data_IF_971165430059
#
_entry.id   IF_971165430059
#
_cell.length_a   1.000
_cell.length_b   1.000
_cell.length_c   1.000
_cell.angle_alpha   90.00
_cell.angle_beta   90.00
_cell.angle_gamma   90.00
#
_symmetry.space_group_name_H-M   'P 1'
#
loop_
_entity.id
_entity.type
_entity.pdbx_description
1 polymer ?
#
# COMPACT_ATOMS: atom_id res chain seq x y z
N UNK A 1 10.25 26.48 -13.44
CA UNK A 1 9.12 25.65 -13.95
C UNK A 1 9.72 24.34 -14.10
N UNK A 2 9.24 23.77 -13.18
CA UNK A 2 9.00 22.17 -13.50
C UNK A 2 8.37 21.74 -14.89
N UNK A 3 8.50 20.65 -15.90
CA UNK A 3 7.62 20.45 -16.92
C UNK A 3 6.38 19.48 -16.49
N UNK A 4 5.45 19.68 -17.46
CA UNK A 4 4.24 18.99 -17.16
C UNK A 4 4.70 17.25 -17.49
N UNK A 5 5.81 16.82 -17.95
CA UNK A 5 6.64 15.18 -18.11
C UNK A 5 7.15 15.11 -16.96
N UNK A 6 8.10 15.75 -15.78
CA UNK A 6 8.24 15.66 -14.77
C UNK A 6 7.33 15.23 -13.51
N UNK A 7 6.46 16.05 -13.51
CA UNK A 7 5.32 15.36 -12.54
C UNK A 7 4.62 14.33 -12.85
N UNK A 8 4.16 13.65 -14.41
CA UNK A 8 3.76 12.71 -14.89
C UNK A 8 4.52 11.41 -14.02
N UNK A 9 5.91 11.87 -14.29
CA UNK A 9 6.98 10.87 -13.86
C UNK A 9 6.97 10.49 -12.61
N UNK A 10 7.06 11.21 -11.84
CA UNK A 10 7.15 11.86 -10.47
C UNK A 10 5.76 10.29 -9.57
N UNK A 11 4.58 10.91 -10.01
CA UNK A 11 3.27 10.34 -10.17
C UNK A 11 3.08 8.90 -10.60
N UNK A 12 4.00 8.54 -11.91
CA UNK A 12 4.33 7.00 -12.13
C UNK A 12 4.95 6.23 -11.30
N UNK A 13 6.76 6.85 -10.88
CA UNK A 13 6.85 5.87 -10.12
C UNK A 13 7.24 5.95 -8.64
N UNK A 14 5.71 7.06 -8.14
CA UNK A 14 5.53 6.74 -6.79
C UNK A 14 4.27 5.33 -6.70
N UNK A 15 3.34 5.39 -8.41
CA UNK A 15 2.89 4.16 -8.40
C UNK A 15 3.11 2.90 -8.21
N UNK A 16 4.30 2.65 -9.30
CA UNK A 16 4.96 1.67 -9.43
C UNK A 16 5.67 1.11 -8.17
N UNK A 17 6.35 1.96 -7.23
CA UNK A 17 6.97 1.23 -6.18
C UNK A 17 6.48 1.57 -5.25
N UNK A 18 5.25 1.94 -4.70
CA UNK A 18 4.09 1.46 -4.21
C UNK A 18 3.37 -0.08 -4.31
N UNK A 19 2.77 0.10 -5.46
CA UNK A 19 2.63 -1.23 -5.78
C UNK A 19 3.77 -2.39 -5.84
N UNK A 20 4.59 -1.83 -6.00
CA UNK A 20 6.32 -3.35 -6.35
C UNK A 20 6.27 -3.40 -4.43
N UNK A 21 6.28 -2.82 -3.51
CA UNK A 21 6.81 -2.76 -2.10
C UNK A 21 4.98 -3.25 -1.36
N UNK A 22 4.33 -2.93 -1.90
CA UNK A 22 2.99 -3.62 -1.36
C UNK A 22 3.00 -5.38 -1.90
N UNK A 23 2.98 -5.24 -3.15
CA UNK A 23 3.24 -7.05 -3.67
C UNK A 23 4.30 -7.44 -2.85
N UNK A 24 5.66 -6.88 -1.99
CA UNK A 24 6.28 -7.87 -1.70
C UNK A 24 6.38 -7.85 -0.39
N UNK A 25 5.21 -6.73 0.63
CA UNK A 25 5.20 -6.96 2.14
C UNK A 25 3.91 -8.35 2.27
N UNK A 26 3.11 -8.09 1.28
CA UNK A 26 2.09 -9.19 1.10
C UNK A 26 2.66 -10.61 0.88
N UNK A 27 3.36 -10.54 0.09
CA UNK A 27 4.45 -11.75 0.39
C UNK A 27 4.89 -12.43 0.92
N UNK A 28 5.72 -11.62 2.00
CA UNK A 28 6.70 -11.52 2.96
C UNK A 28 5.46 -12.37 4.09
N UNK A 29 4.54 -11.59 4.29
CA UNK A 29 3.25 -11.68 5.32
C UNK A 29 2.66 -13.31 5.17
N UNK A 30 2.18 -13.52 4.12
CA UNK A 30 1.66 -14.67 3.22
C UNK A 30 2.50 -16.14 4.09
N UNK A 31 4.17 -15.67 3.47
CA UNK A 31 5.06 -16.63 3.58
C UNK A 31 5.27 -17.09 5.52
N UNK A 32 5.36 -16.19 5.62
CA UNK A 32 5.34 -16.10 7.15
C UNK A 32 4.43 -16.49 7.95
N UNK A 33 2.87 -16.28 8.01
CA UNK A 33 1.47 -17.09 8.25
C UNK A 33 2.10 -18.61 7.58
N UNK A 34 2.41 -18.84 6.40
CA UNK A 34 2.37 -20.43 6.25
C UNK A 34 3.34 -21.32 7.05
N UNK A 35 4.37 -20.59 7.65
CA UNK A 35 5.59 -20.96 8.43
C UNK A 35 5.31 -21.20 9.60
N UNK A 36 3.98 -20.12 10.27
CA UNK A 36 3.79 -20.41 11.46
C UNK A 36 2.38 -21.07 11.74
N UNK A 37 2.00 -21.37 10.62
CA UNK A 37 0.89 -22.53 10.41
C UNK A 37 1.18 -23.88 10.47
N UNK A 38 2.64 -23.96 9.68
CA UNK A 38 3.16 -25.34 9.27
C UNK A 38 4.09 -26.13 10.50
N UNK A 39 4.34 -24.94 11.85
CA UNK A 39 5.11 -25.30 12.39
C UNK A 39 4.18 -25.30 14.23
N UNK A 40 3.39 -25.19 14.13
CA UNK A 40 2.22 -25.17 15.60
C UNK A 40 2.53 -23.72 16.48
N UNK A 41 3.63 -22.86 16.03
CA UNK A 41 4.06 -21.67 16.70
C UNK A 41 3.23 -20.63 17.03
N UNK A 42 3.50 -20.25 17.87
CA UNK A 42 2.41 -19.14 19.36
C UNK A 42 1.95 -17.87 17.99
N UNK A 43 1.05 -17.65 19.08
CA UNK A 43 0.60 -15.82 18.46
C UNK A 43 1.47 -15.23 18.26
N UNK A 44 2.48 -14.64 18.82
CA UNK A 44 3.38 -13.95 19.13
C UNK A 44 4.52 -13.70 17.67
N UNK A 45 4.35 -14.91 16.91
CA UNK A 45 5.25 -14.57 15.73
C UNK A 45 4.22 -14.29 14.47
N UNK A 46 2.73 -14.24 15.02
CA UNK A 46 1.82 -13.93 14.02
C UNK A 46 1.53 -12.41 14.27
N UNK A 47 1.69 -12.27 15.37
CA UNK A 47 1.18 -10.63 15.76
C UNK A 47 2.43 -9.71 15.18
N UNK A 48 4.07 -9.98 15.82
CA UNK A 48 5.06 -9.54 15.33
C UNK A 48 5.14 -9.18 13.71
N UNK A 49 4.67 -10.11 12.84
CA UNK A 49 4.50 -10.13 11.66
C UNK A 49 2.99 -9.15 11.09
N UNK A 50 2.20 -8.93 11.74
CA UNK A 50 1.24 -7.86 11.82
C UNK A 50 1.53 -6.59 12.14
N UNK A 51 2.44 -6.36 13.33
CA UNK A 51 3.03 -5.04 13.07
C UNK A 51 3.91 -4.29 12.44
N UNK A 52 4.80 -5.22 12.14
CA UNK A 52 5.27 -5.33 10.75
C UNK A 52 4.95 -4.57 9.14
N UNK A 53 4.05 -5.50 9.37
CA UNK A 53 2.85 -5.06 7.97
C UNK A 53 2.25 -3.49 8.39
N UNK A 54 1.95 -3.16 9.64
CA UNK A 54 0.96 -1.99 9.85
C UNK A 54 2.48 -0.91 9.92
N UNK A 55 3.49 -0.71 10.20
CA UNK A 55 5.18 0.04 10.23
C UNK A 55 5.02 0.37 8.57
N UNK A 56 4.87 -0.82 7.82
CA UNK A 56 5.39 -0.64 6.46
C UNK A 56 4.30 -0.38 5.61
N UNK A 57 2.94 0.18 5.94
CA UNK A 57 1.82 0.88 5.43
C UNK A 57 2.03 2.16 5.71
N UNK A 58 2.48 3.00 6.54
CA UNK A 58 2.90 4.34 6.91
C UNK A 58 3.85 4.53 5.64
N UNK A 59 5.09 4.99 5.40
CA UNK A 59 5.30 5.15 4.33
C UNK A 59 4.60 4.92 3.01
N UNK A 60 4.40 3.58 2.38
CA UNK A 60 3.57 3.49 1.52
C UNK A 60 2.38 4.39 1.22
N UNK A 61 1.48 4.35 2.30
CA UNK A 61 0.38 5.81 2.34
C UNK A 61 1.10 7.22 1.93
N UNK A 62 2.43 7.65 2.74
CA UNK A 62 3.25 8.97 2.24
C UNK A 62 3.13 9.16 0.65
N UNK A 63 4.29 7.46 0.56
CA UNK A 63 4.28 7.80 -1.25
C UNK A 63 3.24 7.81 -2.03
N UNK A 64 1.93 7.43 -1.78
CA UNK A 64 0.42 7.52 -2.22
C UNK A 64 0.15 8.79 -2.63
N UNK A 65 0.10 9.67 -0.94
CA UNK A 65 -0.31 11.05 -1.29
C UNK A 65 0.81 11.93 -2.08
N UNK A 66 2.13 11.57 -2.26
CA UNK A 66 2.71 12.05 -2.94
C UNK A 66 2.74 11.84 -4.27
N UNK A 67 2.71 10.48 -4.89
CA UNK A 67 2.28 10.47 -6.16
C UNK A 67 1.17 10.88 -6.24
N UNK A 68 -0.06 10.72 -6.00
CA UNK A 68 -1.48 11.77 -6.28
C UNK A 68 -1.04 13.04 -6.14
N UNK A 69 -0.77 13.80 -5.40
CA UNK A 69 -0.30 15.05 -5.48
C UNK A 69 0.06 15.71 -6.30
N UNK A 70 1.32 14.74 -6.82
CA UNK A 70 2.35 15.22 -8.61
C UNK A 70 1.05 14.86 -9.00
N UNK A 71 0.46 13.53 -9.49
CA UNK A 71 -0.57 13.13 -10.64
C UNK A 71 -1.42 14.72 -10.74
N UNK A 72 -2.03 15.15 -10.19
CA UNK A 72 -2.64 16.40 -9.74
C UNK A 72 -2.32 17.88 -10.18
N UNK A 73 -0.64 17.99 -9.90
CA UNK A 73 -0.34 19.43 -10.76
C UNK A 73 0.41 18.68 -12.06
N UNK A 74 0.64 18.38 -12.14
CA UNK A 74 0.63 17.49 -13.51
C UNK A 74 -0.22 17.40 -14.37
N UNK A 75 -1.86 16.76 -13.83
CA UNK A 75 -2.46 16.95 -14.62
C UNK A 75 -3.34 18.59 -15.42
N UNK A 76 -3.54 19.60 -14.24
CA UNK A 76 -3.52 21.18 -14.36
C UNK A 76 -2.27 21.80 -15.32
N UNK A 77 -1.22 21.05 -15.64
CA UNK A 77 -0.16 21.79 -16.54
C UNK A 77 -0.67 20.93 -17.79
N UNK A 78 -1.35 19.78 -17.98
CA UNK A 78 -1.63 19.77 -18.99
C UNK A 78 -2.51 20.29 -20.62
N UNK A 79 -1.77 20.04 -21.38
CA UNK A 79 -2.61 21.22 -22.60
C UNK A 79 -2.83 20.35 -23.11
N UNK A 80 -2.80 18.70 -23.54
CA UNK A 80 -3.38 17.47 -24.54
C UNK A 80 -4.16 16.90 -23.97
N UNK A 81 -4.94 16.34 -24.29
CA UNK A 81 -5.78 14.91 -23.90
C UNK A 81 -5.20 14.04 -23.57
N UNK A 82 -3.99 13.61 -24.30
CA UNK A 82 -2.99 12.70 -23.93
C UNK A 82 -1.87 12.81 -22.54
N UNK A 83 -1.71 13.73 -22.38
CA UNK A 83 -1.06 14.46 -21.14
C UNK A 83 -1.72 14.20 -19.60
N UNK A 84 -3.33 14.62 -19.97
CA UNK A 84 -4.22 14.40 -18.97
C UNK A 84 -4.93 13.09 -18.81
N UNK A 85 -4.42 12.16 -19.61
CA UNK A 85 -4.85 10.42 -19.52
C UNK A 85 -3.72 9.70 -18.59
N UNK A 86 -2.60 10.55 -19.10
CA UNK A 86 -1.29 10.02 -18.42
C UNK A 86 -1.34 10.43 -16.89
N UNK A 87 -1.94 11.83 -16.48
CA UNK A 87 -1.53 12.28 -15.35
C UNK A 87 -2.74 11.13 -14.28
N UNK A 88 -4.18 10.98 -14.94
CA UNK A 88 -5.00 10.88 -14.47
C UNK A 88 -4.66 8.70 -14.24
N UNK A 89 -3.93 7.69 -15.61
CA UNK A 89 -3.30 7.01 -15.14
C UNK A 89 -2.06 6.91 -13.81
N UNK A 90 -2.00 7.61 -13.33
CA UNK A 90 -0.94 7.86 -12.24
C UNK A 90 -1.34 8.36 -10.92
N UNK A 91 -2.08 9.14 -11.26
CA UNK A 91 -3.29 8.83 -10.24
C UNK A 91 -3.64 7.96 -9.75
N UNK A 92 -4.51 7.22 -10.24
CA UNK A 92 -5.18 5.37 -10.37
C UNK A 92 -4.32 4.74 -9.49
N UNK A 93 -3.10 4.74 -10.57
CA UNK A 93 -2.01 3.86 -10.01
C UNK A 93 -1.62 4.57 -8.41
N UNK A 94 -1.95 5.57 -7.53
CA UNK A 94 -0.95 5.60 -6.36
C UNK A 94 -2.89 5.28 -5.58
N UNK A 95 -3.95 5.67 -5.66
CA UNK A 95 -5.05 5.68 -5.49
C UNK A 95 -5.84 3.87 -4.85
N UNK A 96 -5.49 2.96 -6.50
CA UNK A 96 -5.87 1.86 -6.29
C UNK A 96 -5.56 1.14 -5.05
N UNK A 97 -4.05 1.00 -5.78
CA UNK A 97 -3.00 0.03 -5.00
C UNK A 97 -3.05 0.95 -3.08
N UNK A 98 -3.62 1.89 -2.92
CA UNK A 98 -4.09 2.24 -1.37
C UNK A 98 -5.30 2.09 -0.99
N UNK A 99 -6.22 2.11 -1.74
CA UNK A 99 -7.65 1.84 -0.99
C UNK A 99 -7.37 0.22 -1.20
N UNK A 100 -6.89 -0.77 -1.67
CA UNK A 100 -6.62 -2.37 -1.78
C UNK A 100 -5.83 -2.79 -0.75
N UNK A 101 -4.81 -1.69 -0.55
CA UNK A 101 -3.80 -2.01 1.23
C UNK A 101 -4.77 -1.92 2.05
N UNK A 102 -5.67 -0.63 2.15
CA UNK A 102 -5.94 -0.49 3.18
C UNK A 102 -7.45 -1.05 3.66
N UNK A 103 -8.02 -1.74 2.45
CA UNK A 103 -8.95 -2.66 2.91
C UNK A 103 -8.66 -4.12 3.61
N UNK A 104 -7.86 -4.62 3.25
CA UNK A 104 -7.02 -5.66 3.04
C UNK A 104 -5.90 -5.59 4.38
N UNK A 105 -5.40 -4.95 4.82
CA UNK A 105 -4.95 -3.93 6.28
C UNK A 105 -5.92 -4.27 7.39
N UNK A 106 -7.00 -3.40 6.78
CA UNK A 106 -8.14 -3.29 7.96
C UNK A 106 -9.16 -4.43 8.24
N UNK A 107 -8.85 -5.39 7.43
CA UNK A 107 -9.65 -7.09 7.11
C UNK A 107 -8.44 -7.79 8.23
N UNK A 108 -7.51 -7.42 7.72
CA UNK A 108 -6.61 -8.66 8.73
C UNK A 108 -6.48 -7.91 10.21
N UNK A 109 -6.56 -6.84 10.50
CA UNK A 109 -6.38 -5.83 12.26
C UNK A 109 -7.87 -6.79 12.02
N UNK A 110 -9.22 -6.43 11.76
CA UNK A 110 -10.53 -7.30 12.33
C UNK A 110 -10.27 -8.23 12.81
N UNK A 111 -9.69 -9.40 11.84
CA UNK A 111 -9.64 -10.68 12.11
C UNK A 111 -8.85 -11.18 13.17
N UNK A 112 -7.68 -10.30 13.51
CA UNK A 112 -6.62 -10.46 14.44
C UNK A 112 -7.53 -10.36 16.14
N UNK A 113 -7.85 -9.02 15.83
CA UNK A 113 -9.10 -8.29 17.06
C UNK A 113 -9.64 -9.48 17.76
N UNK A 114 -10.86 -9.96 16.64
CA UNK A 114 -11.67 -10.95 16.87
C UNK A 114 -11.09 -12.10 17.11
N UNK A 115 -10.04 -12.62 16.80
CA UNK A 115 -8.90 -13.83 17.60
C UNK A 115 -8.77 -13.41 18.79
N UNK A 116 -8.28 -12.17 19.02
CA UNK A 116 -7.33 -12.39 20.71
C UNK A 116 -9.04 -12.21 21.41
N UNK A 117 -10.19 -11.42 20.97
CA UNK A 117 -11.27 -11.43 22.32
C UNK A 117 -11.75 -12.65 22.28
N UNK A 118 -11.71 -13.90 21.52
CA UNK A 118 -12.03 -15.21 21.70
C UNK A 118 -11.25 -16.18 22.47
N UNK A 119 -9.96 -15.41 22.81
CA UNK A 119 -9.07 -16.22 23.94
C UNK A 119 -9.96 -15.67 25.15
N UNK A 120 -10.09 -16.89 25.98
CA UNK A 120 -10.41 -16.54 27.50
C UNK A 120 -8.93 -15.89 28.18
N UNK A 121 -9.38 -14.81 28.81
CA UNK A 121 -8.48 -13.94 29.93
C UNK A 121 -8.24 -14.90 30.87
N UNK A 122 -6.85 -15.61 30.79
CA UNK A 122 -6.03 -16.26 31.53
C UNK A 122 -5.40 -15.44 32.85
#
# INVERSE_FOLDING_TARGET
MTSPLTWDRVSLWCGITGLIATAIIFLIATVLRGIAEGRGRSSALLTGADIAVMALFLPLAFLSIVGVISGIIGRKQAVTLEQRVRGARGILLNVVPWIVGTAVVSALVMAAAALMSALPLQ
#
